data_IF_496465991455
#
_entry.id   IF_496465991455
#
_cell.length_a   1.000
_cell.length_b   1.000
_cell.length_c   1.000
_cell.angle_alpha   90.00
_cell.angle_beta   90.00
_cell.angle_gamma   90.00
#
_symmetry.space_group_name_H-M   'P 1'
#
loop_
_entity.id
_entity.type
_entity.pdbx_description
1 polymer ?
#
# COMPACT_ATOMS: atom_id res chain seq x y z
N UNK A 1 -18.85 65.41 9.59
CA UNK A 1 -19.02 64.26 9.43
C UNK A 1 -19.00 63.79 7.85
N UNK A 2 -17.84 63.52 7.36
CA UNK A 2 -17.61 62.27 6.02
C UNK A 2 -16.82 61.20 6.41
N UNK A 3 -18.04 60.44 6.72
CA UNK A 3 -17.38 58.84 6.61
C UNK A 3 -16.67 58.41 5.56
N UNK A 4 -15.36 57.95 5.83
CA UNK A 4 -14.85 57.24 4.14
C UNK A 4 -15.75 56.50 3.54
N UNK A 5 -15.37 55.94 2.57
CA UNK A 5 -16.30 54.84 1.83
C UNK A 5 -15.85 53.55 2.26
N UNK A 6 -16.27 52.59 2.37
CA UNK A 6 -15.66 51.16 3.23
C UNK A 6 -15.36 50.45 2.07
N UNK A 7 -13.85 50.03 1.86
CA UNK A 7 -12.95 49.58 1.03
C UNK A 7 -13.51 48.28 0.30
N UNK A 8 -13.91 48.46 -0.93
CA UNK A 8 -14.61 47.15 -1.58
C UNK A 8 -13.32 45.66 -1.28
N UNK A 9 -14.04 44.76 -0.76
CA UNK A 9 -13.33 43.73 -0.86
C UNK A 9 -12.69 43.07 -2.21
N UNK A 10 -11.09 42.74 -1.75
CA UNK A 10 -10.37 42.59 -2.87
C UNK A 10 -11.19 40.79 -3.05
N UNK A 11 -11.63 40.93 -4.40
CA UNK A 11 -11.41 39.46 -4.67
C UNK A 11 -10.61 38.70 -4.52
N UNK A 12 -9.84 37.78 -3.68
CA UNK A 12 -8.95 36.77 -3.77
C UNK A 12 -8.71 36.57 -5.32
N UNK A 13 -7.74 36.96 -5.78
CA UNK A 13 -7.06 36.09 -6.70
C UNK A 13 -7.17 34.70 -6.84
N UNK A 14 -7.77 34.55 -8.02
CA UNK A 14 -7.76 32.78 -8.00
C UNK A 14 -6.11 32.65 -8.33
N UNK A 15 -5.75 31.62 -7.18
CA UNK A 15 -4.44 30.95 -7.21
C UNK A 15 -4.38 30.34 -8.34
N UNK A 16 -3.29 30.44 -8.83
CA UNK A 16 -3.04 29.77 -10.54
C UNK A 16 -2.11 28.73 -9.64
N UNK A 17 -3.23 27.61 -9.56
CA UNK A 17 -2.39 26.58 -9.46
C UNK A 17 -1.77 25.96 -10.21
N UNK A 18 -0.22 25.80 -9.75
CA UNK A 18 0.81 25.65 -10.80
C UNK A 18 0.36 23.96 -11.55
N UNK A 19 0.83 23.72 -12.86
CA UNK A 19 0.83 22.94 -13.45
C UNK A 19 1.19 21.49 -12.09
N UNK A 20 2.59 21.81 -12.12
CA UNK A 20 2.81 20.75 -11.19
C UNK A 20 2.44 20.03 -10.14
N UNK A 21 1.46 21.12 -8.96
CA UNK A 21 1.01 21.08 -8.10
C UNK A 21 -0.86 19.91 -8.50
N UNK A 22 -1.34 20.40 -9.50
CA UNK A 22 -2.03 19.30 -10.83
C UNK A 22 -1.66 18.28 -10.80
N UNK A 23 -0.91 17.77 -11.51
CA UNK A 23 0.13 16.60 -11.15
C UNK A 23 0.41 15.59 -10.57
N UNK A 24 0.65 16.45 -9.14
CA UNK A 24 0.87 15.67 -8.12
C UNK A 24 -0.20 14.99 -7.25
N UNK A 25 -1.14 16.08 -7.53
CA UNK A 25 -2.77 15.52 -7.12
C UNK A 25 -3.52 14.49 -7.97
N UNK A 26 -3.14 14.41 -9.33
CA UNK A 26 -3.22 13.27 -9.99
C UNK A 26 -2.61 12.01 -9.83
N UNK A 27 -1.33 12.05 -9.88
CA UNK A 27 -0.24 10.99 -8.89
C UNK A 27 -0.80 10.41 -7.72
N UNK A 28 -1.01 10.95 -7.03
CA UNK A 28 -1.77 10.55 -5.97
C UNK A 28 -3.09 9.75 -5.36
N UNK A 29 -4.12 9.88 -6.48
CA UNK A 29 -4.96 10.00 -6.81
C UNK A 29 -5.04 8.46 -7.82
N UNK A 30 -4.19 8.46 -8.61
CA UNK A 30 -3.79 6.80 -9.37
C UNK A 30 -3.41 6.06 -8.01
N UNK A 31 -1.79 6.66 -7.47
CA UNK A 31 -1.81 5.82 -6.15
C UNK A 31 -2.93 5.30 -5.48
N UNK A 32 -3.61 5.99 -5.28
CA UNK A 32 -5.11 5.67 -3.85
C UNK A 32 -5.79 4.67 -4.40
N UNK A 33 -5.99 4.93 -6.17
CA UNK A 33 -6.72 3.88 -7.05
C UNK A 33 -6.27 2.91 -6.55
N UNK A 34 -4.82 2.21 -6.63
CA UNK A 34 -4.01 1.37 -6.89
C UNK A 34 -3.89 0.26 -5.40
N UNK A 35 -3.54 1.25 -4.70
CA UNK A 35 -3.92 0.69 -3.16
C UNK A 35 -5.26 -0.10 -2.96
N UNK A 36 -6.33 0.99 -3.59
CA UNK A 36 -7.64 -0.20 -3.16
C UNK A 36 -7.97 -1.11 -4.25
N UNK A 37 -7.09 -1.30 -5.45
CA UNK A 37 -7.63 -2.36 -6.31
C UNK A 37 -6.56 -3.79 -5.60
N UNK A 38 -4.82 -3.35 -4.89
CA UNK A 38 -4.12 -4.16 -4.68
C UNK A 38 -4.78 -5.05 -3.38
N UNK A 39 -5.34 -4.14 -2.56
CA UNK A 39 -5.25 -4.27 -1.53
C UNK A 39 -6.88 -4.93 -0.97
N UNK A 40 -8.05 -4.19 -1.50
CA UNK A 40 -9.08 -4.49 -1.41
C UNK A 40 -9.92 -5.27 -2.75
N UNK A 41 -8.94 -5.63 -3.62
CA UNK A 41 -9.80 -6.09 -4.95
C UNK A 41 -10.69 -5.39 -5.70
N UNK A 42 -10.92 -3.99 -5.42
CA UNK A 42 -11.95 -3.34 -5.73
C UNK A 42 -11.90 -3.30 -7.43
N UNK A 43 -12.86 -3.41 -8.11
CA UNK A 43 -12.80 -3.57 -9.29
C UNK A 43 -14.52 -3.54 -10.13
N UNK A 44 -14.45 -2.73 -11.07
CA UNK A 44 -16.01 -2.69 -11.72
C UNK A 44 -16.09 -3.84 -12.51
N UNK A 45 -15.31 -4.83 -13.10
CA UNK A 45 -15.27 -5.98 -13.89
C UNK A 45 -14.52 -6.68 -13.05
N UNK A 46 -15.42 -8.14 -12.86
CA UNK A 46 -14.60 -8.95 -11.54
C UNK A 46 -14.56 -10.01 -12.70
N UNK A 47 -13.73 -10.80 -12.75
CA UNK A 47 -13.27 -11.94 -13.97
C UNK A 47 -14.43 -13.13 -12.91
N UNK A 48 -14.34 -13.96 -13.86
CA UNK A 48 -15.14 -15.28 -12.95
C UNK A 48 -13.41 -16.25 -13.13
N UNK A 49 -13.67 -16.53 -11.90
CA UNK A 49 -12.30 -17.63 -11.51
C UNK A 49 -12.30 -18.86 -12.60
N UNK A 50 -11.49 -18.56 -13.63
CA UNK A 50 -11.25 -20.17 -14.49
C UNK A 50 -10.29 -21.29 -14.24
N UNK A 51 -9.17 -20.67 -13.15
CA UNK A 51 -8.42 -21.90 -12.61
C UNK A 51 -8.49 -22.17 -11.08
N UNK A 52 -8.61 -22.97 -11.05
CA UNK A 52 -8.69 -23.85 -9.31
C UNK A 52 -6.79 -23.87 -9.30
N UNK A 53 -5.84 -23.02 -9.02
CA UNK A 53 -4.62 -22.90 -8.01
C UNK A 53 -5.09 -23.53 -6.97
N UNK A 54 -3.89 -24.61 -6.11
CA UNK A 54 -3.61 -24.76 -5.24
C UNK A 54 -3.57 -23.88 -4.07
N UNK A 55 -5.42 -23.82 -3.09
CA UNK A 55 -5.39 -22.64 -2.10
C UNK A 55 -3.80 -22.44 -1.02
N UNK A 56 -3.43 -21.70 -1.49
CA UNK A 56 -2.61 -21.52 0.36
C UNK A 56 -3.44 -21.06 1.02
N UNK A 57 -3.66 -21.89 2.55
CA UNK A 57 -4.99 -21.92 3.36
C UNK A 57 -5.04 -20.06 3.27
N UNK A 58 -3.75 -19.43 4.05
CA UNK A 58 -3.53 -18.05 4.38
C UNK A 58 -4.23 -17.28 3.01
N UNK A 59 -4.20 -17.58 1.50
CA UNK A 59 -5.00 -16.47 0.63
C UNK A 59 -6.39 -16.09 0.84
N UNK A 60 -6.39 -14.84 0.72
CA UNK A 60 -7.97 -14.65 0.92
C UNK A 60 -8.50 -14.17 -0.60
N UNK A 61 -9.41 -15.09 -1.27
CA UNK A 61 -9.71 -14.79 -2.84
C UNK A 61 -10.04 -13.33 -2.99
N UNK A 62 -10.03 -12.61 -4.11
CA UNK A 62 -10.19 -11.65 -4.59
C UNK A 62 -11.71 -10.77 -4.51
N UNK A 63 -12.49 -12.27 -4.44
CA UNK A 63 -14.03 -12.36 -4.13
C UNK A 63 -14.51 -11.91 -3.17
N UNK A 64 -13.94 -12.66 -1.99
CA UNK A 64 -13.98 -12.56 -0.17
C UNK A 64 -14.10 -11.39 -0.10
N UNK A 65 -12.68 -10.49 -0.72
CA UNK A 65 -12.07 -9.59 -0.05
C UNK A 65 -13.05 -8.28 -0.50
N UNK A 66 -13.73 -8.55 -1.72
CA UNK A 66 -14.25 -7.65 -2.39
C UNK A 66 -16.14 -7.71 -1.41
N UNK A 67 -16.50 -8.39 -1.58
CA UNK A 67 -17.79 -8.57 -0.05
C UNK A 67 -17.67 -8.46 0.83
N UNK A 68 -16.65 -8.69 1.46
CA UNK A 68 -16.05 -8.19 2.93
C UNK A 68 -16.11 -6.24 2.83
N UNK A 69 -15.05 -5.90 2.25
CA UNK A 69 -15.08 -4.61 1.97
C UNK A 69 -16.17 -3.84 1.65
N UNK A 70 -17.07 -4.26 0.94
CA UNK A 70 -18.44 -3.65 0.31
C UNK A 70 -18.91 -3.97 1.24
N UNK A 71 -18.98 -5.19 2.27
CA UNK A 71 -20.42 -5.36 3.34
C UNK A 71 -19.89 -4.11 4.37
N UNK A 72 -18.83 -4.03 5.07
CA UNK A 72 -18.14 -3.30 6.07
C UNK A 72 -17.88 -1.89 5.65
N UNK A 73 -18.67 -1.55 4.23
CA UNK A 73 -18.23 0.02 3.73
C UNK A 73 -17.00 0.28 4.46
N UNK A 74 -15.97 -0.24 4.22
CA UNK A 74 -14.62 0.35 4.03
C UNK A 74 -13.87 0.64 5.26
N UNK A 75 -14.79 0.38 6.19
CA UNK A 75 -15.24 1.02 7.76
C UNK A 75 -14.60 -0.15 9.10
N UNK A 76 -13.86 0.14 9.97
CA UNK A 76 -13.62 -0.77 11.15
C UNK A 76 -15.05 -1.34 11.76
N UNK A 77 -15.09 -2.79 11.74
CA UNK A 77 -16.53 -2.77 12.76
C UNK A 77 -16.44 -3.13 13.92
N UNK A 78 -15.41 -3.12 14.09
CA UNK A 78 -15.25 -2.87 16.03
C UNK A 78 -16.35 -1.94 16.56
N UNK A 79 -16.80 -2.62 17.76
CA UNK A 79 -17.80 -1.72 18.71
C UNK A 79 -17.36 -1.95 19.37
N UNK A 80 -17.18 -0.43 20.17
CA UNK A 80 -17.06 -0.38 21.89
C UNK A 80 -17.74 -0.83 22.75
N UNK A 81 -17.68 -0.65 24.01
CA UNK A 81 -18.74 -1.07 25.09
C UNK A 81 -20.07 -0.09 25.11
N UNK A 82 -19.92 1.10 24.59
CA UNK A 82 -20.76 2.21 24.37
C UNK A 82 -21.32 2.10 23.43
N UNK A 83 -21.33 1.08 22.20
CA UNK A 83 -21.91 0.53 21.58
C UNK A 83 -22.04 1.27 19.77
N UNK A 84 -20.52 1.85 19.81
CA UNK A 84 -20.00 2.69 19.24
C UNK A 84 -19.35 2.40 18.20
N UNK A 85 -19.50 2.04 16.94
CA UNK A 85 -18.86 1.58 15.55
C UNK A 85 -17.54 2.58 15.41
N UNK A 86 -16.29 2.05 15.60
CA UNK A 86 -15.42 2.57 15.29
C UNK A 86 -15.60 3.33 13.98
N UNK A 87 -14.74 4.21 14.13
CA UNK A 87 -14.92 5.55 12.53
C UNK A 87 -13.60 5.29 11.35
N UNK A 88 -12.92 4.37 12.10
CA UNK A 88 -11.53 4.36 11.20
C UNK A 88 -11.53 3.93 9.43
N UNK A 89 -11.54 4.13 8.89
CA UNK A 89 -11.06 3.50 7.62
C UNK A 89 -9.69 3.86 7.27
N UNK A 90 -8.41 4.22 7.95
CA UNK A 90 -7.50 4.20 7.54
C UNK A 90 -7.03 2.74 8.20
N UNK A 91 -5.85 2.16 7.65
CA UNK A 91 -5.28 1.26 8.23
C UNK A 91 -6.10 -0.52 8.34
N UNK A 92 -7.11 -0.24 7.81
CA UNK A 92 -7.79 -1.41 7.56
C UNK A 92 -7.52 -2.77 7.33
N UNK A 93 -7.84 -3.84 7.61
CA UNK A 93 -6.87 -5.11 8.06
C UNK A 93 -8.05 -6.34 7.47
N UNK A 94 -8.00 -7.12 7.06
CA UNK A 94 -9.05 -8.18 6.80
C UNK A 94 -8.38 -9.41 8.19
N UNK A 95 -9.43 -9.10 9.15
CA UNK A 95 -9.07 -10.44 10.55
C UNK A 95 -10.70 -10.87 10.31
N UNK A 96 -9.57 -12.50 11.05
CA UNK A 96 -10.69 -13.49 10.84
C UNK A 96 -11.35 -13.64 12.43
N UNK A 97 -12.54 -13.95 11.89
CA UNK A 97 -13.46 -14.55 13.61
C UNK A 97 -12.92 -15.48 14.21
N UNK A 98 -13.06 -16.21 13.42
CA UNK A 98 -12.37 -17.34 14.09
C UNK A 98 -10.82 -17.39 13.86
N UNK A 99 -9.48 -17.15 14.43
CA UNK A 99 -8.57 -17.07 13.73
C UNK A 99 -7.94 -18.18 12.49
N UNK A 100 -7.39 -17.90 12.02
CA UNK A 100 -6.68 -18.99 10.75
C UNK A 100 -5.79 -19.88 11.44
N UNK A 101 -5.09 -19.42 12.66
CA UNK A 101 -4.21 -20.20 13.47
C UNK A 101 -5.34 -21.10 14.73
N UNK A 102 -6.60 -21.39 14.89
CA UNK A 102 -7.61 -22.51 15.04
C UNK A 102 -8.38 -23.02 13.90
N UNK A 103 -7.64 -23.13 12.92
CA UNK A 103 -8.84 -23.99 11.81
C UNK A 103 -9.88 -22.83 10.76
N UNK A 104 -9.70 -21.44 11.42
CA UNK A 104 -10.58 -20.53 10.72
C UNK A 104 -10.27 -20.17 8.97
N UNK A 105 -11.46 -20.46 8.70
CA UNK A 105 -11.54 -20.10 6.65
C UNK A 105 -11.94 -19.02 6.34
N UNK A 106 -11.08 -18.58 5.01
CA UNK A 106 -10.98 -17.44 4.80
C UNK A 106 -12.35 -16.73 3.58
N UNK A 107 -13.93 -17.35 4.58
CA UNK A 107 -14.87 -16.72 4.29
C UNK A 107 -15.73 -15.15 4.20
N UNK A 108 -16.77 -15.05 3.71
CA UNK A 108 -17.70 -14.10 3.39
C UNK A 108 -17.88 -13.64 4.86
N UNK A 109 -18.32 -14.88 5.98
CA UNK A 109 -19.35 -15.05 7.10
C UNK A 109 -17.79 -15.05 8.45
N UNK A 110 -16.33 -15.33 8.09
CA UNK A 110 -15.52 -15.18 9.12
C UNK A 110 -14.27 -14.20 9.13
N UNK A 111 -14.26 -13.40 8.11
CA UNK A 111 -14.03 -12.19 7.79
C UNK A 111 -14.52 -11.14 7.83
N UNK A 112 -13.64 -9.97 8.58
CA UNK A 112 -14.22 -8.75 9.23
C UNK A 112 -13.17 -7.93 8.95
N UNK A 113 -13.03 -6.39 8.31
CA UNK A 113 -12.41 -5.20 8.91
C UNK A 113 -12.35 -4.78 9.78
N UNK A 114 -10.72 -4.59 10.29
CA UNK A 114 -10.36 -4.09 11.89
C UNK A 114 -9.37 -3.06 11.28
N UNK A 115 -9.42 -2.31 12.14
CA UNK A 115 -8.49 -0.87 11.74
C UNK A 115 -7.27 -1.65 12.48
N UNK A 116 -5.74 -1.54 12.31
CA UNK A 116 -5.00 -2.11 13.03
C UNK A 116 -4.92 -1.84 14.53
N UNK A 117 -5.13 -1.11 15.11
CA UNK A 117 -5.25 -0.70 16.40
C UNK A 117 -6.28 -1.92 16.53
N UNK A 118 -7.39 -2.32 16.07
CA UNK A 118 -8.55 -2.95 16.97
C UNK A 118 -8.00 -4.18 17.02
N UNK A 119 -7.56 -4.70 15.52
CA UNK A 119 -7.21 -5.76 14.83
C UNK A 119 -6.03 -6.25 15.77
N UNK A 120 -5.04 -6.02 16.08
CA UNK A 120 -4.07 -6.03 17.15
C UNK A 120 -4.64 -6.00 18.51
N UNK A 121 -5.69 -5.02 18.73
CA UNK A 121 -6.20 -5.58 20.11
C UNK A 121 -7.00 -6.82 20.48
N UNK A 122 -7.66 -7.01 19.12
CA UNK A 122 -8.18 -8.38 19.34
C UNK A 122 -7.41 -9.40 19.02
N UNK A 123 -6.03 -9.77 18.56
CA UNK A 123 -5.17 -10.47 18.34
C UNK A 123 -4.64 -11.05 20.31
N UNK A 124 -4.39 -9.76 20.81
CA UNK A 124 -4.27 -9.96 22.25
C UNK A 124 -5.28 -10.22 23.04
N UNK A 125 -6.39 -10.43 23.01
CA UNK A 125 -7.61 -10.74 23.25
C UNK A 125 -7.59 -12.11 23.48
N UNK A 126 -7.42 -12.68 21.63
CA UNK A 126 -7.46 -14.09 21.90
C UNK A 126 -6.69 -14.93 21.91
N UNK A 127 -5.44 -14.37 21.61
CA UNK A 127 -4.26 -15.66 22.48
C UNK A 127 -3.48 -15.15 23.57
N UNK A 128 -3.84 -13.86 23.95
CA UNK A 128 -2.62 -13.50 24.94
C UNK A 128 -1.56 -12.37 24.58
N UNK A 129 -1.47 -11.58 25.61
CA UNK A 129 -0.67 -10.50 25.63
C UNK A 129 0.14 -10.65 25.39
N UNK A 130 0.88 -12.04 25.91
CA UNK A 130 2.52 -12.50 26.20
C UNK A 130 2.88 -13.14 24.98
N UNK A 131 2.11 -14.04 24.27
CA UNK A 131 2.06 -14.75 23.11
C UNK A 131 2.47 -13.99 22.09
N UNK A 132 1.23 -12.91 21.88
CA UNK A 132 1.19 -11.77 20.70
C UNK A 132 2.72 -11.31 21.04
N UNK A 133 3.34 -10.73 21.88
CA UNK A 133 4.49 -10.09 22.76
C UNK A 133 5.80 -11.19 21.83
N UNK A 134 5.50 -11.95 22.51
CA UNK A 134 6.77 -12.90 21.66
C UNK A 134 6.99 -13.05 20.08
N UNK A 135 5.64 -13.31 19.95
CA UNK A 135 5.68 -13.83 18.37
C UNK A 135 6.09 -12.40 17.90
N UNK A 136 5.95 -11.33 18.20
CA UNK A 136 5.85 -10.09 17.53
C UNK A 136 8.16 -10.05 17.66
N UNK A 137 8.40 -10.12 18.84
CA UNK A 137 9.88 -10.43 18.90
C UNK A 137 10.91 -11.75 18.31
N UNK A 138 9.85 -12.51 18.42
CA UNK A 138 11.14 -13.72 17.33
C UNK A 138 10.24 -13.37 16.08
N UNK A 139 9.78 -12.11 15.43
CA UNK A 139 9.18 -11.69 13.97
C UNK A 139 10.58 -11.05 13.95
N UNK A 140 10.58 -9.45 14.72
CA UNK A 140 12.08 -8.78 14.96
C UNK A 140 12.97 -9.35 14.88
N UNK A 141 13.49 -10.58 15.15
CA UNK A 141 14.52 -11.37 15.76
C UNK A 141 15.19 -12.20 14.45
N UNK A 142 13.81 -12.92 13.84
CA UNK A 142 14.32 -13.73 12.39
C UNK A 142 14.18 -12.89 11.08
N UNK A 143 13.50 -11.60 11.69
CA UNK A 143 14.05 -10.56 10.77
C UNK A 143 15.39 -10.73 9.98
N UNK A 144 15.80 -11.30 8.79
CA UNK A 144 17.17 -11.04 8.59
C UNK A 144 17.69 -9.85 8.63
N UNK A 145 19.01 -9.71 9.47
CA UNK A 145 19.62 -8.37 9.58
C UNK A 145 19.82 -7.83 7.90
N UNK A 146 18.94 -8.09 7.10
CA UNK A 146 18.73 -7.02 5.51
C UNK A 146 17.82 -5.96 6.18
N UNK A 147 17.54 -5.25 7.29
CA UNK A 147 17.04 -4.13 7.63
C UNK A 147 17.73 -3.30 8.26
N UNK A 148 19.33 -3.65 8.60
CA UNK A 148 20.49 -3.11 8.78
C UNK A 148 21.54 -2.25 7.58
N UNK A 149 20.80 -2.08 6.18
CA UNK A 149 20.70 -1.07 5.01
C UNK A 149 19.79 -0.45 5.41
N UNK A 150 19.91 0.72 5.47
CA UNK A 150 18.74 2.20 5.31
C UNK A 150 18.04 2.00 4.11
N UNK A 151 16.82 1.93 4.10
CA UNK A 151 15.72 1.68 2.78
C UNK A 151 16.37 3.56 1.93
N UNK A 152 16.81 4.12 2.47
CA UNK A 152 17.08 5.29 1.86
C UNK A 152 18.18 5.06 1.02
N UNK A 153 19.73 3.91 1.70
CA UNK A 153 20.30 3.58 0.66
C UNK A 153 20.85 2.95 -0.44
N UNK A 154 19.02 2.20 -0.42
CA UNK A 154 18.92 0.95 -1.62
C UNK A 154 17.52 1.92 -2.50
N UNK A 155 18.12 1.69 -4.01
CA UNK A 155 17.27 2.44 -4.59
C UNK A 155 15.64 0.97 -5.05
N UNK A 156 16.34 -0.24 -4.90
CA UNK A 156 16.05 -1.41 -5.15
C UNK A 156 14.19 -1.78 -4.60
N UNK A 157 13.71 -1.32 -3.64
CA UNK A 157 12.48 -1.08 -3.19
C UNK A 157 11.72 -0.35 -3.76
N UNK A 158 12.11 0.63 -4.23
CA UNK A 158 11.88 1.97 -4.63
C UNK A 158 11.39 1.23 -6.77
N UNK A 159 12.38 0.81 -7.40
CA UNK A 159 12.48 0.22 -8.83
C UNK A 159 11.40 -0.64 -8.72
N UNK A 160 11.27 -1.63 -7.49
CA UNK A 160 10.84 -2.78 -7.39
C UNK A 160 8.85 -2.46 -7.42
N UNK A 161 8.77 -1.85 -6.81
CA UNK A 161 7.59 -1.19 -6.56
C UNK A 161 6.77 -0.05 -8.12
N UNK A 162 7.39 0.57 -8.53
CA UNK A 162 7.64 0.82 -10.02
C UNK A 162 7.45 -0.03 -11.24
N UNK A 163 7.33 -1.47 -10.88
CA UNK A 163 7.69 -2.57 -11.78
C UNK A 163 8.53 -2.86 -12.32
N UNK A 164 9.37 -2.53 -11.89
CA UNK A 164 11.01 -2.43 -12.70
C UNK A 164 11.38 -4.39 -12.32
N UNK A 165 11.53 -4.93 -12.88
CA UNK A 165 12.19 -6.28 -12.59
C UNK A 165 13.22 -6.51 -11.89
N UNK A 166 13.30 -7.47 -11.29
CA UNK A 166 14.52 -7.62 -9.88
C UNK A 166 15.87 -7.88 -10.61
N UNK A 167 16.47 -8.23 -11.21
CA UNK A 167 17.36 -8.24 -11.94
C UNK A 167 18.05 -6.69 -12.73
N UNK A 168 16.84 -5.99 -12.86
CA UNK A 168 16.89 -4.62 -13.80
C UNK A 168 16.78 -3.66 -12.15
N UNK A 169 15.95 -3.95 -11.06
CA UNK A 169 16.43 -3.10 -9.97
C UNK A 169 17.88 -3.71 -9.58
N UNK A 170 18.41 -4.57 -9.56
CA UNK A 170 19.15 -4.70 -9.00
C UNK A 170 20.81 -4.20 -10.08
N UNK A 171 20.57 -4.02 -11.57
CA UNK A 171 21.61 -3.49 -12.05
C UNK A 171 21.71 -1.96 -11.70
N UNK A 172 20.17 -1.33 -11.99
CA UNK A 172 19.85 -0.25 -11.28
C UNK A 172 20.39 0.17 -10.03
N UNK A 173 20.27 -0.35 -9.08
CA UNK A 173 21.20 -0.25 -7.56
C UNK A 173 22.67 -0.12 -7.72
N UNK A 174 23.08 -1.37 -8.36
CA UNK A 174 25.11 -0.60 -8.60
C UNK A 174 25.36 0.40 -9.33
N UNK A 175 24.62 0.79 -10.26
CA UNK A 175 24.74 2.08 -10.57
C UNK A 175 24.46 3.63 -9.74
N UNK A 176 23.15 2.93 -8.93
CA UNK A 176 23.24 4.31 -7.97
C UNK A 176 24.41 4.61 -6.91
N UNK A 177 24.63 3.06 -6.64
CA UNK A 177 25.86 2.86 -5.68
C UNK A 177 27.50 4.12 -5.79
N UNK A 178 27.21 4.12 -7.07
CA UNK A 178 28.45 5.17 -6.86
C UNK A 178 27.87 6.96 -6.91
N UNK A 179 27.07 6.79 -6.47
CA UNK A 179 26.16 8.07 -5.79
C UNK A 179 25.63 8.36 -4.96
N UNK A 180 26.57 7.66 -3.63
CA UNK A 180 25.83 7.62 -2.43
C UNK A 180 25.45 8.99 -1.79
N UNK A 181 25.89 9.78 -1.77
CA UNK A 181 25.65 11.63 -1.55
C UNK A 181 24.71 11.63 -1.74
N UNK A 182 23.83 11.35 -2.70
CA UNK A 182 22.71 11.89 -3.27
C UNK A 182 21.52 11.65 -2.74
N UNK A 183 20.28 12.52 -2.61
CA UNK A 183 18.83 12.03 -1.93
C UNK A 183 18.33 10.72 -2.70
N UNK A 184 17.39 9.70 -2.13
CA UNK A 184 17.39 8.77 -2.65
C UNK A 184 16.14 9.19 -3.75
N UNK A 185 15.13 9.97 -3.71
CA UNK A 185 15.17 10.64 -4.54
C UNK A 185 15.35 10.97 -6.17
N UNK A 186 16.56 11.65 -5.94
CA UNK A 186 17.44 11.72 -7.17
C UNK A 186 18.74 10.40 -7.76
N UNK A 187 18.82 9.43 -6.84
CA UNK A 187 19.20 8.37 -6.93
C UNK A 187 18.23 7.32 -8.14
N UNK A 188 16.54 7.51 -7.35
CA UNK A 188 15.73 6.60 -7.93
C UNK A 188 15.19 7.42 -9.74
N UNK A 189 15.51 8.41 -9.87
CA UNK A 189 15.33 9.43 -11.14
C UNK A 189 16.73 9.25 -12.21
N UNK A 190 17.79 8.51 -11.53
CA UNK A 190 19.16 8.49 -11.84
C UNK A 190 18.98 6.89 -12.58
N UNK A 191 18.27 6.13 -11.60
CA UNK A 191 18.23 4.77 -12.00
C UNK A 191 17.20 4.36 -12.89
N UNK A 192 15.91 5.60 -13.47
CA UNK A 192 15.33 5.06 -14.08
C UNK A 192 15.62 5.99 -15.16
N UNK A 193 16.82 6.54 -15.38
CA UNK A 193 17.04 7.33 -16.51
C UNK A 193 18.16 6.06 -16.95
N UNK A 194 18.62 5.73 -16.28
CA UNK A 194 19.74 4.37 -16.75
C UNK A 194 19.18 3.38 -17.32
N UNK A 195 17.93 2.60 -16.70
CA UNK A 195 17.79 1.97 -17.53
C UNK A 195 16.87 1.98 -18.82
N UNK A 196 16.33 3.46 -18.90
CA UNK A 196 15.64 3.99 -20.04
C UNK A 196 16.98 4.09 -21.29
N UNK A 197 17.84 4.63 -20.66
CA UNK A 197 19.04 4.72 -21.54
C UNK A 197 19.42 3.07 -22.21
N UNK A 198 19.55 2.17 -21.13
CA UNK A 198 19.62 0.78 -21.60
C UNK A 198 18.91 -0.22 -22.35
N UNK A 199 17.35 0.53 -22.68
CA UNK A 199 16.06 0.40 -23.52
C UNK A 199 16.84 0.47 -24.31
N UNK A 200 17.52 1.45 -25.10
CA UNK A 200 17.97 2.58 -26.12
C UNK A 200 18.66 1.70 -26.72
N UNK A 201 19.88 0.76 -26.21
CA UNK A 201 20.88 0.34 -26.79
C UNK A 201 21.08 -0.92 -26.82
N UNK A 202 19.89 -1.87 -26.30
CA UNK A 202 19.99 -3.08 -26.62
C UNK A 202 19.09 -3.55 -28.07
N UNK A 203 20.32 -4.02 -28.84
CA UNK A 203 19.29 -4.37 -30.22
C UNK A 203 17.88 -5.51 -29.88
N UNK A 204 17.28 -5.05 -31.07
CA UNK A 204 15.78 -5.59 -30.91
C UNK A 204 16.05 -7.14 -31.80
N UNK A 205 15.96 -8.47 -30.88
CA UNK A 205 16.44 -9.71 -31.19
C UNK A 205 14.61 -10.04 -31.33
N UNK A 206 14.32 -10.30 -33.47
CA UNK A 206 13.20 -10.80 -33.06
C UNK A 206 13.07 -11.98 -32.63
N UNK A 207 11.88 -12.22 -32.24
CA UNK A 207 11.23 -13.66 -31.54
C UNK A 207 10.84 -14.47 -33.11
N UNK A 208 11.86 -15.68 -33.57
CA UNK A 208 11.48 -16.41 -34.64
C UNK A 208 10.11 -17.18 -34.18
N UNK A 209 8.95 -17.38 -34.84
CA UNK A 209 7.98 -18.27 -34.69
C UNK A 209 8.09 -19.50 -34.71
#
# INVERSE_FOLDING_TARGET
>A
DTRPPAARPVAARPQRFEPRLRRAQGALRCYARQIEKTKYATTDRPQRRTRRTKPDRRHIPAEVKRAVWERDGGRCTFVSADGRRCASRARTEFDHIVPFARGGDATVSNLRLRCRTHNQWEAKQTFGAEFIRSKIEQRSAAAPAAAEDDPDRSVIPWLRSLGVRADQARRAAEFCATMPDQPIGDRVHAAIAFLGRARVRAPHIPVTA
#
